data_IF_741695065498
#
_entry.id   IF_741695065498
#
_cell.length_a   1.000
_cell.length_b   1.000
_cell.length_c   1.000
_cell.angle_alpha   90.00
_cell.angle_beta   90.00
_cell.angle_gamma   90.00
#
_symmetry.space_group_name_H-M   'P 1'
#
loop_
_entity.id
_entity.type
_entity.pdbx_description
1 polymer ?
#
# COMPACT_ATOMS: atom_id res chain seq x y z
N UNK A 1 -5.38 4.83 4.95
CA UNK A 1 -5.10 4.62 5.94
C UNK A 1 -3.65 3.84 5.65
N UNK A 2 -3.07 3.34 6.68
CA UNK A 2 -1.59 3.49 6.72
C UNK A 2 -0.85 2.00 5.41
N UNK A 3 -1.91 1.74 5.10
CA UNK A 3 -1.82 0.14 4.35
C UNK A 3 -1.34 -1.24 4.70
N UNK A 4 -1.01 -1.29 6.29
CA UNK A 4 -0.89 -2.16 6.91
C UNK A 4 -1.39 -3.77 6.21
N UNK A 5 -2.72 -4.18 6.08
CA UNK A 5 -3.43 -4.81 5.76
C UNK A 5 -3.14 -5.50 4.74
N UNK A 6 -2.94 -4.39 3.76
CA UNK A 6 -2.12 -5.27 2.93
C UNK A 6 -0.63 -5.68 2.44
N UNK A 7 0.59 -5.53 3.22
CA UNK A 7 1.38 -5.88 4.14
C UNK A 7 1.18 -7.46 4.82
N UNK A 8 0.21 -7.42 5.76
CA UNK A 8 -0.16 -8.64 5.66
C UNK A 8 -0.76 -9.94 5.40
N UNK A 9 -1.45 -9.47 4.19
CA UNK A 9 -2.27 -10.13 3.46
C UNK A 9 -0.92 -11.11 2.66
N UNK A 10 -0.12 -9.92 1.86
CA UNK A 10 1.11 -10.20 1.30
C UNK A 10 2.22 -11.22 2.31
N UNK A 11 2.15 -11.30 3.45
CA UNK A 11 2.66 -12.12 3.95
C UNK A 11 2.17 -13.74 4.35
N UNK A 12 0.68 -13.36 4.15
CA UNK A 12 0.06 -14.59 3.95
C UNK A 12 0.38 -15.31 2.67
N UNK A 13 1.09 -14.62 1.20
CA UNK A 13 1.05 -15.12 -0.03
C UNK A 13 -0.25 -14.87 -0.51
N UNK A 14 -1.52 -14.13 0.27
CA UNK A 14 -2.68 -13.26 -0.75
C UNK A 14 -2.57 -12.81 -1.90
N UNK A 15 -2.79 -12.37 -3.06
CA UNK A 15 -3.49 -11.58 -4.27
C UNK A 15 -4.29 -10.22 -3.32
N UNK A 16 -3.50 -8.94 -4.04
CA UNK A 16 -4.21 -7.79 -3.01
C UNK A 16 -4.89 -6.96 -4.61
N UNK A 17 -6.23 -6.58 -3.84
CA UNK A 17 -6.91 -5.59 -5.43
C UNK A 17 -6.80 -4.53 -4.16
N UNK A 18 -6.43 -3.02 -4.23
CA UNK A 18 -6.36 -2.31 -3.50
C UNK A 18 -6.41 -1.28 -4.43
N UNK A 19 -7.68 -0.09 -3.57
CA UNK A 19 -8.12 1.08 -4.33
C UNK A 19 -6.24 2.44 -4.76
N UNK A 20 -6.16 2.92 -5.95
CA UNK A 20 -5.47 3.70 -6.41
C UNK A 20 -5.35 5.21 -5.65
N UNK A 21 -5.10 4.78 -4.21
CA UNK A 21 -5.48 6.35 -3.33
C UNK A 21 -4.11 6.25 -2.77
N UNK A 22 -3.53 7.58 -1.85
CA UNK A 22 -3.16 7.86 -0.94
C UNK A 22 -1.32 6.85 -1.48
N UNK A 23 -0.81 6.58 0.31
CA UNK A 23 0.25 5.61 0.00
C UNK A 23 -0.04 4.29 -0.77
N UNK A 24 -1.00 3.82 -0.89
CA UNK A 24 -1.30 2.22 -1.62
C UNK A 24 -0.15 2.05 -3.14
N UNK A 25 0.05 3.21 -3.46
CA UNK A 25 0.77 2.76 -4.71
C UNK A 25 2.58 2.42 -4.01
N UNK A 26 2.79 2.96 -3.43
CA UNK A 26 4.13 2.62 -2.38
C UNK A 26 4.03 1.11 -2.18
N UNK A 27 3.39 0.53 -1.81
CA UNK A 27 3.17 -0.78 -1.52
C UNK A 27 2.68 -1.88 -2.56
N UNK A 28 1.15 -1.06 -3.20
CA UNK A 28 0.89 -2.19 -3.56
C UNK A 28 1.09 -2.03 -5.78
N UNK A 29 2.01 -2.31 -6.36
CA UNK A 29 2.38 -2.20 -7.42
C UNK A 29 1.34 -3.26 -8.87
N UNK A 30 0.76 -2.49 -9.62
CA UNK A 30 -0.13 -3.23 -10.36
C UNK A 30 0.29 -4.28 -10.98
N UNK A 31 -0.13 -5.14 -11.11
CA UNK A 31 -0.18 -6.52 -11.88
C UNK A 31 1.40 -7.45 -11.66
N UNK A 32 2.10 -6.44 -10.46
CA UNK A 32 3.53 -6.72 -10.31
C UNK A 32 2.92 -7.95 -9.01
N UNK A 33 2.34 -7.02 -7.50
CA UNK A 33 2.53 -7.72 -6.00
C UNK A 33 1.45 -7.29 -5.99
N UNK A 34 -0.12 -6.96 -6.91
CA UNK A 34 -1.75 -6.80 -6.44
C UNK A 34 -2.50 -6.42 -7.96
N UNK A 35 -3.38 -5.74 -7.75
CA UNK A 35 -4.60 -4.92 -8.72
C UNK A 35 -4.60 -3.55 -8.05
N UNK A 36 -4.25 -2.52 -8.92
CA UNK A 36 -4.94 -1.28 -8.88
C UNK A 36 -5.90 -0.79 -9.35
N UNK A 37 -6.85 -0.15 -8.46
CA UNK A 37 -8.01 -0.22 -8.74
C UNK A 37 -8.48 1.56 -8.92
N UNK A 38 -9.39 1.95 -10.11
CA UNK A 38 -10.18 3.63 -9.16
C UNK A 38 -10.76 3.63 -8.08
N UNK A 39 -10.50 4.60 -7.10
CA UNK A 39 -11.51 4.75 -6.04
C UNK A 39 -12.32 5.02 -6.26
N UNK A 40 -13.34 4.31 -5.65
CA UNK A 40 -14.89 4.04 -5.60
C UNK A 40 -15.31 3.46 -7.22
N UNK A 41 -14.76 2.94 -7.58
CA UNK A 41 -15.49 1.99 -8.99
C UNK A 41 -15.41 0.66 -9.09
N UNK A 42 -16.65 0.77 -8.68
CA UNK A 42 -17.06 -1.33 -8.39
C UNK A 42 -16.90 -2.09 -9.45
N UNK A 43 -17.33 -1.67 -10.76
CA UNK A 43 -16.79 -2.17 -11.73
C UNK A 43 -15.68 -2.78 -11.90
N UNK A 44 -14.41 -1.77 -11.27
CA UNK A 44 -13.11 -1.91 -11.92
C UNK A 44 -12.70 -3.12 -10.70
N UNK A 45 -13.43 -2.76 -9.43
CA UNK A 45 -13.50 -3.87 -8.28
C UNK A 45 -13.79 -5.38 -8.68
N UNK A 46 -14.70 -5.66 -8.74
CA UNK A 46 -15.65 -6.68 -9.85
C UNK A 46 -14.93 -7.83 -10.82
N UNK A 47 -13.88 -6.28 -11.78
CA UNK A 47 -13.26 -6.66 -13.17
C UNK A 47 -12.30 -7.51 -12.96
N UNK A 48 -10.88 -7.11 -11.53
CA UNK A 48 -10.72 -7.11 -10.60
C UNK A 48 -10.00 -8.57 -10.42
N UNK A 49 -11.52 -8.97 -9.17
CA UNK A 49 -11.77 -10.49 -8.54
C UNK A 49 -12.32 -11.37 -9.84
N UNK A 50 -13.38 -10.97 -10.28
CA UNK A 50 -13.23 -11.91 -11.42
C UNK A 50 -11.92 -12.79 -12.12
N UNK A 51 -10.94 -11.67 -12.16
CA UNK A 51 -9.78 -11.80 -13.40
C UNK A 51 -8.98 -13.18 -11.87
N UNK A 52 -8.89 -12.85 -10.87
CA UNK A 52 -8.25 -13.61 -9.71
C UNK A 52 -9.21 -14.84 -9.29
N UNK A 53 -10.31 -14.86 -9.39
CA UNK A 53 -10.86 -16.12 -9.32
C UNK A 53 -11.29 -16.86 -10.50
N UNK A 54 -11.21 -16.52 -11.77
CA UNK A 54 -10.80 -17.14 -13.03
C UNK A 54 -9.07 -17.47 -13.53
N UNK A 55 -8.54 -17.14 -12.91
CA UNK A 55 -6.99 -17.26 -13.23
C UNK A 55 -6.01 -17.34 -11.95
N UNK A 56 -6.33 -18.40 -11.44
CA UNK A 56 -5.38 -19.13 -10.52
C UNK A 56 -4.33 -18.75 -10.79
N UNK A 57 -3.42 -19.29 -11.88
CA UNK A 57 -1.92 -18.94 -11.88
C UNK A 57 -1.56 -17.66 -11.82
N UNK A 58 -2.01 -16.88 -12.33
CA UNK A 58 -1.99 -15.23 -12.44
C UNK A 58 -2.41 -14.76 -10.49
N UNK A 59 -3.44 -15.18 -9.80
CA UNK A 59 -3.50 -15.39 -8.74
C UNK A 59 -2.15 -15.93 -7.75
N UNK A 60 -1.85 -16.91 -8.17
CA UNK A 60 -0.66 -17.71 -7.63
C UNK A 60 0.47 -16.51 -7.49
N UNK A 61 1.07 -16.26 -8.82
CA UNK A 61 1.99 -15.28 -8.86
C UNK A 61 1.99 -13.75 -8.10
N UNK A 62 1.18 -13.37 -8.11
CA UNK A 62 0.74 -11.70 -7.52
C UNK A 62 0.77 -12.16 -5.82
N UNK A 63 -0.10 -13.43 -5.27
CA UNK A 63 0.15 -13.54 -3.67
C UNK A 63 2.19 -13.70 -3.78
N UNK A 64 2.76 -14.91 -4.69
CA UNK A 64 4.38 -14.85 -4.31
C UNK A 64 5.34 -13.90 -4.64
N UNK A 65 4.93 -12.97 -5.59
CA UNK A 65 5.20 -11.48 -5.36
C UNK A 65 4.83 -10.53 -4.41
N UNK A 66 3.89 -10.64 -3.97
CA UNK A 66 3.59 -9.79 -2.73
C UNK A 66 4.53 -10.90 -1.91
N UNK A 67 4.60 -11.93 -1.36
CA UNK A 67 5.17 -12.71 -0.51
C UNK A 67 6.88 -12.34 -0.11
N UNK A 68 7.57 -12.45 -1.43
CA UNK A 68 8.35 -11.63 -1.86
C UNK A 68 8.70 -10.10 -1.33
N UNK A 69 7.90 -9.14 -1.82
CA UNK A 69 7.73 -8.17 -1.21
C UNK A 69 8.24 -7.18 -0.02
N UNK A 70 7.02 -8.06 0.76
CA UNK A 70 7.22 -8.21 2.27
C UNK A 70 8.82 -8.93 3.14
N UNK A 71 8.91 -9.90 2.35
CA UNK A 71 10.47 -10.56 3.08
C UNK A 71 11.49 -9.48 2.39
N UNK A 72 11.53 -8.50 1.93
CA UNK A 72 13.06 -7.59 1.36
C UNK A 72 13.03 -6.64 2.59
N UNK A 73 14.74 -7.06 2.88
CA UNK A 73 15.06 -6.09 4.17
C UNK A 73 14.70 -4.71 3.56
N UNK A 74 13.93 -4.02 4.18
CA UNK A 74 14.29 -2.52 3.63
C UNK A 74 15.05 -1.07 4.55
N UNK A 75 15.31 -0.93 3.78
CA UNK A 75 16.48 0.10 4.49
C UNK A 75 15.74 1.95 5.40
N UNK A 76 15.74 1.59 6.34
CA UNK A 76 14.94 2.72 7.05
C UNK A 76 16.07 4.01 7.05
N UNK A 77 15.62 5.08 5.41
CA UNK A 77 16.37 6.18 5.96
C UNK A 77 15.46 7.15 6.57
N UNK A 78 16.18 7.24 7.74
CA UNK A 78 15.69 8.80 8.65
C UNK A 78 15.89 10.27 7.88
N UNK A 79 15.01 10.19 7.57
CA UNK A 79 14.76 11.76 7.06
C UNK A 79 14.34 12.40 7.95
N UNK A 80 15.80 12.97 9.14
CA UNK A 80 15.37 13.90 9.76
C UNK A 80 14.91 15.27 9.34
N UNK A 81 14.04 15.44 9.69
CA UNK A 81 12.73 16.86 9.06
C UNK A 81 13.31 17.59 10.42
N UNK A 82 13.94 18.63 10.95
CA UNK A 82 14.16 19.33 11.42
C UNK A 82 13.19 20.29 11.84
N UNK A 83 12.47 20.11 13.10
CA UNK A 83 10.98 20.63 13.12
C UNK A 83 12.04 22.24 13.88
N UNK A 84 11.78 23.34 13.30
CA UNK A 84 11.65 24.29 13.70
C UNK A 84 11.07 24.65 15.34
N UNK A 85 11.78 24.62 16.65
CA UNK A 85 11.13 25.02 17.49
C UNK A 85 10.29 26.41 17.38
N UNK A 86 9.13 26.60 17.29
CA UNK A 86 8.62 27.41 17.76
C UNK A 86 8.69 28.14 19.19
N UNK A 87 9.65 29.30 19.01
CA UNK A 87 9.72 30.38 20.08
C UNK A 87 8.67 30.57 20.78
N UNK A 88 7.69 30.35 22.04
CA UNK A 88 6.82 30.84 22.34
C UNK A 88 7.12 32.42 23.04
N UNK A 89 6.90 33.58 22.21
CA UNK A 89 6.79 34.61 22.80
C UNK A 89 5.68 35.69 22.40
N UNK A 90 4.85 35.10 23.46
CA UNK A 90 3.44 36.45 23.74
C UNK A 90 3.20 36.34 25.28
N UNK A 91 3.71 36.32 26.45
CA UNK A 91 2.51 37.23 27.08
C UNK A 91 3.36 38.45 27.33
N UNK A 92 2.49 39.49 27.91
CA UNK A 92 2.19 41.15 28.76
C UNK A 92 3.33 41.94 27.90
N UNK A 93 1.94 42.52 27.03
CA UNK A 93 1.95 44.21 27.60
C UNK A 93 0.42 44.15 27.62
N UNK A 94 -0.29 44.63 28.90
CA UNK A 94 -1.08 45.74 29.17
C UNK A 94 -0.41 47.16 29.61
#
# INVERSE_FOLDING_TARGET
GLGLVYLEAMAGGLPVVAGRSGGVPDIVHDGENGILVAPDSVTDLARALDTLLRDGVYAGRLGDNGLAFVRRPREWRVLAVRVPRRNARNKNRG
#
